data_IF_857077788699
#
_entry.id   IF_857077788699
#
_cell.length_a   1.000
_cell.length_b   1.000
_cell.length_c   1.000
_cell.angle_alpha   90.00
_cell.angle_beta   90.00
_cell.angle_gamma   90.00
#
_symmetry.space_group_name_H-M   'P 1'
#
loop_
_entity.id
_entity.type
_entity.pdbx_description
1 polymer ?
#
# COMPACT_ATOMS: atom_id res chain seq x y z
N UNK A 1 -11.66 75.82 25.38
CA UNK A 1 -11.31 74.77 24.71
C UNK A 1 -10.19 74.71 25.19
N UNK A 2 -9.13 73.27 25.08
CA UNK A 2 -8.76 72.40 24.22
C UNK A 2 -9.65 71.16 24.10
N UNK A 3 -9.55 70.00 23.12
CA UNK A 3 -10.41 69.50 22.93
C UNK A 3 -9.28 67.58 23.63
N UNK A 4 -9.91 66.49 23.98
CA UNK A 4 -9.47 65.77 24.46
C UNK A 4 -10.01 64.76 23.70
N UNK A 5 -8.34 64.26 22.82
CA UNK A 5 -8.52 63.44 21.44
C UNK A 5 -8.75 61.93 22.44
N UNK A 6 -9.66 61.33 22.11
CA UNK A 6 -9.74 60.03 22.13
C UNK A 6 -8.87 59.05 21.65
N UNK A 7 -8.21 58.42 22.02
CA UNK A 7 -7.30 57.55 21.46
C UNK A 7 -8.41 56.18 21.27
N UNK A 8 -9.24 55.53 20.35
CA UNK A 8 -9.38 54.28 20.34
C UNK A 8 -8.33 53.56 19.75
N UNK A 9 -8.06 52.44 21.05
CA UNK A 9 -7.24 51.25 20.69
C UNK A 9 -7.85 50.46 19.64
N UNK A 10 -8.09 50.45 18.55
CA UNK A 10 -8.10 48.94 17.50
C UNK A 10 -7.39 47.74 17.83
N UNK A 11 -8.20 46.65 18.36
CA UNK A 11 -7.18 45.57 18.91
C UNK A 11 -6.58 44.67 17.84
N UNK A 12 -6.18 44.76 17.13
CA UNK A 12 -5.46 43.83 15.85
C UNK A 12 -5.35 42.82 16.19
N UNK A 13 -6.71 41.91 15.95
CA UNK A 13 -6.25 40.57 16.46
C UNK A 13 -4.95 39.77 15.21
N UNK A 14 -4.07 39.60 15.64
CA UNK A 14 -3.08 38.66 14.86
C UNK A 14 -3.12 37.75 14.78
N UNK A 15 -3.86 37.06 13.92
CA UNK A 15 -3.87 35.46 13.45
C UNK A 15 -2.85 34.75 13.30
N UNK A 16 -1.74 34.46 14.33
CA UNK A 16 -0.64 33.15 13.93
C UNK A 16 -1.21 32.37 12.95
N UNK A 17 -1.34 32.43 11.63
CA UNK A 17 -1.31 31.46 10.94
C UNK A 17 0.07 29.97 11.13
N UNK A 18 -0.66 29.29 12.49
CA UNK A 18 0.37 28.00 12.64
C UNK A 18 0.27 27.30 10.81
N UNK A 19 1.50 27.14 10.47
CA UNK A 19 1.80 26.52 9.40
C UNK A 19 1.17 25.20 9.53
N UNK A 20 -0.04 24.88 8.84
CA UNK A 20 -0.51 23.33 8.84
C UNK A 20 0.52 22.57 7.87
N UNK A 21 0.89 21.60 8.53
CA UNK A 21 1.89 20.80 8.12
C UNK A 21 0.89 20.13 6.91
N UNK A 22 1.17 20.69 5.40
CA UNK A 22 0.88 20.36 4.31
C UNK A 22 1.15 18.51 4.13
N UNK A 23 0.30 17.67 4.30
CA UNK A 23 -0.09 16.18 3.89
C UNK A 23 0.79 16.31 2.23
N UNK A 24 1.74 15.90 2.26
CA UNK A 24 2.38 15.20 1.17
C UNK A 24 2.48 13.50 1.63
N UNK A 25 2.21 12.84 1.18
CA UNK A 25 2.49 11.53 0.21
C UNK A 25 3.60 11.48 0.26
N UNK A 26 4.67 10.36 0.67
CA UNK A 26 6.02 10.52 0.31
C UNK A 26 5.74 9.21 -0.48
N UNK A 27 6.59 9.02 -1.52
CA UNK A 27 7.26 7.80 -2.26
C UNK A 27 8.28 7.40 -1.20
N UNK A 28 7.97 6.14 -1.24
CA UNK A 28 8.74 5.04 -0.34
C UNK A 28 9.47 4.01 -1.18
N UNK A 29 10.83 3.81 -1.24
CA UNK A 29 11.55 2.52 -1.96
C UNK A 29 12.53 1.76 -1.22
N UNK A 30 12.19 0.59 -1.30
CA UNK A 30 12.92 -0.08 -0.66
C UNK A 30 13.43 -1.28 -2.14
N UNK A 31 14.96 -0.96 -2.11
CA UNK A 31 15.70 -1.78 -3.62
C UNK A 31 15.85 -3.07 -3.36
N UNK A 32 16.62 -2.88 -2.33
CA UNK A 32 16.95 -4.28 -1.56
C UNK A 32 15.83 -5.07 -2.30
N UNK A 33 14.08 -5.32 -1.62
CA UNK A 33 12.94 -5.75 -2.27
C UNK A 33 12.52 -5.27 -3.39
N UNK A 34 12.70 -4.37 -4.17
CA UNK A 34 12.56 -3.95 -5.62
C UNK A 34 11.09 -3.37 -5.85
N UNK A 35 10.90 -2.30 -4.73
CA UNK A 35 9.24 -1.63 -5.05
C UNK A 35 9.88 -0.40 -4.46
N UNK A 36 8.46 0.38 -5.17
CA UNK A 36 8.33 1.80 -4.03
C UNK A 36 6.11 1.76 -4.74
N UNK A 37 6.16 2.67 -3.56
CA UNK A 37 4.98 2.69 -2.99
C UNK A 37 4.49 4.10 -1.94
N UNK A 38 3.39 4.85 -2.70
CA UNK A 38 2.98 5.88 -1.42
C UNK A 38 2.64 5.54 -0.27
N UNK A 39 3.04 6.31 1.04
CA UNK A 39 2.73 6.35 2.07
C UNK A 39 2.54 7.55 2.68
N UNK A 40 1.75 8.00 3.48
CA UNK A 40 0.70 9.03 4.16
C UNK A 40 2.23 9.34 4.82
N UNK A 41 3.15 8.93 4.93
CA UNK A 41 4.63 9.03 5.96
C UNK A 41 5.13 8.33 5.92
N UNK A 42 6.53 8.27 6.02
CA UNK A 42 7.67 6.92 6.22
C UNK A 42 7.27 5.87 7.10
N UNK A 43 7.16 4.77 6.60
CA UNK A 43 6.34 3.56 7.09
C UNK A 43 7.44 2.81 8.26
N UNK A 44 7.01 2.40 9.33
CA UNK A 44 7.73 1.50 10.55
C UNK A 44 8.15 -0.03 9.52
N UNK A 45 9.24 -0.08 9.47
CA UNK A 45 9.49 -1.74 8.68
C UNK A 45 9.90 -2.75 9.95
N UNK A 46 9.54 -3.49 9.63
CA UNK A 46 9.49 -4.96 10.50
C UNK A 46 9.94 -5.92 9.76
N UNK A 47 11.49 -6.78 10.35
CA UNK A 47 11.63 -7.90 9.87
C UNK A 47 10.88 -9.22 10.46
N UNK A 48 10.30 -10.22 9.41
CA UNK A 48 9.30 -10.87 10.49
C UNK A 48 9.76 -12.55 9.20
N UNK A 49 9.12 -13.59 9.46
CA UNK A 49 9.06 -15.01 8.63
C UNK A 49 7.82 -14.88 8.60
N UNK A 50 7.64 -15.28 7.51
CA UNK A 50 6.23 -15.94 6.65
C UNK A 50 6.06 -17.06 6.31
N UNK A 51 5.02 -17.80 6.36
CA UNK A 51 4.89 -19.13 6.00
C UNK A 51 4.37 -18.94 4.86
N UNK A 52 4.71 -20.10 4.04
CA UNK A 52 3.59 -20.03 2.92
C UNK A 52 2.83 -21.41 2.94
N UNK A 53 1.47 -21.95 1.98
CA UNK A 53 0.88 -22.57 2.06
C UNK A 53 1.71 -24.28 2.64
N UNK A 54 2.60 -24.35 1.83
CA UNK A 54 3.78 -25.58 2.14
C UNK A 54 4.57 -26.05 3.77
N UNK A 55 4.12 -24.74 4.50
CA UNK A 55 4.82 -24.36 5.42
C UNK A 55 6.38 -23.54 5.09
N UNK A 56 7.24 -23.38 4.15
CA UNK A 56 8.17 -23.30 3.90
C UNK A 56 8.20 -21.79 4.97
N UNK A 57 9.50 -21.62 5.71
CA UNK A 57 9.59 -20.40 6.38
C UNK A 57 10.50 -19.17 5.63
N UNK A 58 10.30 -18.35 5.35
CA UNK A 58 10.58 -17.33 4.41
C UNK A 58 10.98 -16.16 5.06
N UNK A 59 11.86 -15.38 4.61
CA UNK A 59 11.83 -14.33 5.43
C UNK A 59 11.20 -13.11 4.32
N UNK A 60 10.37 -12.22 5.29
CA UNK A 60 9.78 -10.72 4.83
C UNK A 60 9.89 -9.77 5.45
N UNK A 61 9.66 -8.71 4.95
CA UNK A 61 9.62 -7.20 5.64
C UNK A 61 7.98 -7.36 5.63
N UNK A 62 7.56 -6.70 6.76
CA UNK A 62 6.10 -5.29 6.94
C UNK A 62 6.67 -4.32 6.75
N UNK A 63 5.90 -3.00 6.20
CA UNK A 63 5.86 -1.53 6.22
C UNK A 63 4.86 -1.08 6.44
N UNK A 64 4.53 -0.27 7.73
CA UNK A 64 3.02 0.01 7.79
C UNK A 64 3.60 1.71 8.37
N UNK A 65 1.89 2.32 7.99
CA UNK A 65 1.82 3.68 8.41
C UNK A 65 0.40 3.57 8.43
N UNK A 66 0.33 4.66 8.89
CA UNK A 66 -1.42 5.28 9.00
C UNK A 66 -1.64 6.84 9.32
N UNK A 67 -2.85 7.17 8.84
CA UNK A 67 -3.19 8.66 8.74
C UNK A 67 -4.55 8.69 9.17
N UNK A 68 -4.54 9.62 10.44
CA UNK A 68 -5.43 9.23 11.56
C UNK A 68 -6.07 7.83 11.88
N UNK A 69 -7.19 7.33 11.29
CA UNK A 69 -7.71 5.85 11.29
C UNK A 69 -7.49 4.90 10.11
N UNK A 70 -7.26 5.39 9.18
CA UNK A 70 -6.80 4.51 7.96
C UNK A 70 -5.25 4.15 8.48
N UNK A 71 -5.38 2.58 8.20
CA UNK A 71 -3.92 1.56 8.19
C UNK A 71 -3.29 1.59 6.43
N UNK A 72 -2.57 1.54 6.42
CA UNK A 72 -1.65 1.10 5.35
C UNK A 72 -0.22 0.17 5.89
N UNK A 73 -0.49 -0.72 4.49
CA UNK A 73 0.79 -2.08 5.13
C UNK A 73 1.23 -2.52 3.50
N UNK A 74 2.06 -2.58 3.51
CA UNK A 74 2.85 -3.43 2.46
C UNK A 74 3.50 -4.55 3.62
N UNK A 75 3.47 -6.04 2.55
CA UNK A 75 4.57 -6.73 3.56
C UNK A 75 4.90 -7.70 1.98
N UNK A 76 6.20 -7.52 1.60
CA UNK A 76 7.22 -8.19 0.82
C UNK A 76 7.50 -9.61 1.33
N UNK A 77 7.56 -10.65 0.30
CA UNK A 77 7.86 -11.98 1.40
C UNK A 77 9.01 -12.31 0.01
N UNK A 78 10.01 -12.95 0.19
CA UNK A 78 11.06 -13.42 -0.45
C UNK A 78 10.97 -14.87 -0.91
N UNK A 79 10.94 -15.07 -1.83
CA UNK A 79 10.76 -16.92 -2.22
C UNK A 79 11.46 -17.03 -3.04
N UNK A 80 12.73 -16.58 -2.98
CA UNK A 80 14.15 -17.14 -3.43
C UNK A 80 14.84 -18.28 -2.99
N UNK A 81 14.71 -19.03 -3.46
CA UNK A 81 15.02 -20.65 -3.45
C UNK A 81 14.03 -21.50 -2.35
N UNK A 82 12.78 -21.02 -2.50
CA UNK A 82 11.34 -21.62 -2.14
C UNK A 82 11.22 -23.11 -3.32
N UNK A 83 10.41 -23.96 -2.72
CA UNK A 83 9.77 -24.83 -3.81
C UNK A 83 8.96 -23.88 -5.21
N UNK A 84 8.88 -24.20 -6.16
CA UNK A 84 8.05 -24.16 -7.28
C UNK A 84 6.58 -23.63 -6.68
N UNK A 85 6.35 -24.64 -6.12
CA UNK A 85 4.44 -25.24 -5.85
C UNK A 85 4.51 -23.73 -4.46
N UNK A 86 5.50 -23.37 -3.36
CA UNK A 86 5.63 -22.18 -2.80
C UNK A 86 5.22 -20.91 -3.76
N UNK A 87 6.12 -20.44 -4.48
CA UNK A 87 6.06 -19.59 -5.59
C UNK A 87 4.49 -19.42 -6.23
N UNK A 88 4.51 -20.33 -7.09
CA UNK A 88 3.22 -20.29 -7.66
C UNK A 88 1.89 -20.42 -7.34
N UNK A 89 1.43 -20.96 -5.42
CA UNK A 89 0.45 -20.95 -5.34
C UNK A 89 0.38 -19.66 -4.32
N UNK A 90 1.56 -18.80 -4.16
CA UNK A 90 1.72 -17.46 -3.40
C UNK A 90 0.67 -16.71 -3.38
N UNK A 91 0.40 -16.35 -4.50
CA UNK A 91 -1.15 -15.19 -4.74
C UNK A 91 -2.08 -15.82 -4.00
N UNK A 92 -2.47 -17.36 -4.90
CA UNK A 92 -4.01 -17.96 -4.58
C UNK A 92 -4.25 -18.11 -3.01
N UNK A 93 -3.01 -18.58 -2.46
CA UNK A 93 -2.81 -18.91 -1.05
C UNK A 93 -3.12 -17.40 -0.06
N UNK A 94 -2.48 -16.39 -0.29
CA UNK A 94 -2.83 -15.19 0.33
C UNK A 94 -4.13 -14.70 -0.10
N UNK A 95 -4.71 -14.75 -1.51
CA UNK A 95 -6.18 -14.31 -1.43
C UNK A 95 -6.97 -14.97 -0.70
N UNK A 96 -6.79 -16.22 -0.39
CA UNK A 96 -7.50 -17.54 0.51
C UNK A 96 -7.20 -17.13 2.02
N UNK A 97 -6.19 -16.58 2.17
CA UNK A 97 -6.47 -16.15 3.49
C UNK A 97 -7.25 -14.64 3.72
N UNK A 98 -7.35 -13.67 3.10
CA UNK A 98 -8.09 -12.72 3.17
C UNK A 98 -9.43 -12.89 3.10
N UNK A 99 -9.67 -14.23 2.10
CA UNK A 99 -11.04 -14.54 1.98
C UNK A 99 -11.79 -14.82 3.50
N UNK A 100 -10.86 -16.04 4.26
CA UNK A 100 -11.34 -16.36 5.82
C UNK A 100 -11.51 -15.53 6.75
N UNK A 101 -10.78 -14.29 6.57
CA UNK A 101 -10.83 -13.22 7.41
C UNK A 101 -12.43 -12.79 7.87
N UNK A 102 -13.50 -13.26 6.68
CA UNK A 102 -14.48 -12.81 6.59
C UNK A 102 -15.18 -11.71 6.31
N UNK A 103 -16.22 -11.19 6.58
CA UNK A 103 -16.59 -9.50 5.81
C UNK A 103 -17.28 -10.13 4.13
N UNK A 104 -18.07 -9.00 3.63
CA UNK A 104 -18.88 -9.28 2.52
C UNK A 104 -17.50 -8.78 1.48
N UNK A 105 -17.45 -9.78 0.54
CA UNK A 105 -16.23 -9.38 -0.59
C UNK A 105 -17.04 -8.66 -1.64
N UNK A 106 -16.63 -7.49 -1.74
CA UNK A 106 -17.48 -6.64 -2.75
C UNK A 106 -16.69 -6.61 -4.08
N UNK A 107 -15.54 -6.82 -4.16
CA UNK A 107 -14.71 -7.03 -5.17
C UNK A 107 -13.85 -8.15 -4.92
N UNK A 108 -13.79 -9.23 -6.33
CA UNK A 108 -12.66 -10.13 -6.76
C UNK A 108 -12.20 -10.76 -7.75
N UNK A 109 -11.41 -10.33 -8.08
CA UNK A 109 -11.06 -10.37 -9.71
C UNK A 109 -9.41 -10.42 -9.51
N UNK A 110 -8.88 -10.75 -10.88
CA UNK A 110 -7.72 -10.31 -11.63
C UNK A 110 -7.47 -8.33 -11.27
N UNK A 111 -5.88 -8.45 -11.18
CA UNK A 111 -5.28 -6.97 -11.02
C UNK A 111 -4.13 -6.98 -12.15
N UNK A 112 -3.41 -6.12 -11.84
CA UNK A 112 -2.27 -5.74 -12.55
C UNK A 112 -1.79 -4.64 -12.50
N UNK A 113 -0.58 -4.52 -12.05
CA UNK A 113 0.48 -3.02 -12.23
C UNK A 113 1.85 -3.47 -12.83
N UNK A 114 1.58 -2.21 -13.67
CA UNK A 114 2.14 -2.03 -15.01
C UNK A 114 2.53 -3.21 -15.94
N UNK A 115 1.29 -4.23 -16.17
CA UNK A 115 1.50 -5.41 -16.79
C UNK A 115 2.03 -6.84 -15.95
N UNK A 116 2.34 -6.79 -14.79
CA UNK A 116 2.49 -7.16 -13.64
C UNK A 116 1.38 -7.91 -12.80
N UNK A 117 1.07 -9.10 -13.34
CA UNK A 117 -0.56 -9.40 -12.96
C UNK A 117 -0.47 -9.98 -11.66
N UNK A 118 -1.82 -10.11 -11.12
CA UNK A 118 -2.07 -10.07 -9.76
C UNK A 118 -2.96 -10.14 -9.23
N UNK A 119 -3.57 -10.13 -7.97
CA UNK A 119 -5.05 -10.30 -7.26
C UNK A 119 -5.61 -8.73 -6.62
N UNK A 120 -6.95 -8.78 -7.15
CA UNK A 120 -7.05 -7.56 -6.33
C UNK A 120 -8.29 -8.46 -5.37
N UNK A 121 -8.64 -7.69 -3.87
CA UNK A 121 -10.04 -7.99 -2.94
C UNK A 121 -10.16 -6.46 -2.46
N UNK A 122 -11.30 -6.07 -2.15
CA UNK A 122 -12.02 -5.41 -1.98
C UNK A 122 -13.25 -6.09 -0.72
N UNK A 123 -13.05 -5.64 0.66
CA UNK A 123 -14.13 -6.05 1.67
C UNK A 123 -14.54 -4.85 2.32
N UNK A 124 -15.69 -5.11 2.48
CA UNK A 124 -17.09 -4.84 3.80
C UNK A 124 -16.50 -5.13 4.53
N UNK A 125 -15.89 -4.88 5.92
CA UNK A 125 -15.76 -5.97 7.04
C UNK A 125 -16.86 -5.98 7.95
N UNK A 126 -16.82 -6.57 9.13
CA UNK A 126 -17.72 -6.79 10.21
C UNK A 126 -18.14 -5.45 10.88
N UNK A 127 -17.36 -4.12 10.82
CA UNK A 127 -17.56 -3.32 11.74
C UNK A 127 -17.98 -2.10 10.59
N UNK A 128 -17.97 -2.53 9.81
CA UNK A 128 -18.66 -1.53 8.38
C UNK A 128 -17.26 -0.85 7.77
N UNK A 129 -16.12 -0.92 7.92
CA UNK A 129 -14.92 -0.70 7.60
C UNK A 129 -14.39 -1.37 6.30
N UNK A 130 -13.77 -1.07 5.54
CA UNK A 130 -13.25 -1.21 4.18
C UNK A 130 -11.89 -1.38 3.96
N UNK A 131 -11.75 -2.94 3.21
CA UNK A 131 -10.12 -3.29 3.54
C UNK A 131 -10.18 -3.22 1.58
N UNK A 132 -8.59 -2.75 1.31
CA UNK A 132 -8.54 -3.07 0.36
C UNK A 132 -6.90 -3.53 0.06
N UNK A 133 -7.20 -4.78 -0.93
CA UNK A 133 -6.22 -5.87 -0.66
C UNK A 133 -5.89 -5.69 -2.37
N UNK A 134 -4.52 -5.66 -2.49
CA UNK A 134 -3.77 -6.01 -3.96
C UNK A 134 -2.58 -7.22 -3.37
N UNK A 135 -2.58 -7.92 -4.21
CA UNK A 135 -1.26 -9.25 -4.44
C UNK A 135 -0.90 -9.61 -5.72
N UNK A 136 0.96 -8.59 -5.75
CA UNK A 136 1.58 -9.17 -7.29
C UNK A 136 2.52 -9.91 -6.55
N UNK A 137 2.81 -11.09 -7.67
CA UNK A 137 4.38 -11.48 -7.71
C UNK A 137 5.26 -11.08 -9.03
N UNK A 138 6.61 -11.04 -8.60
CA UNK A 138 7.78 -10.49 -9.48
C UNK A 138 8.92 -11.23 -9.09
N UNK A 139 9.75 -11.59 -9.76
CA UNK A 139 11.11 -12.50 -9.33
C UNK A 139 11.17 -12.85 -8.07
N UNK A 140 10.16 -13.76 -7.81
CA UNK A 140 9.99 -14.67 -6.63
C UNK A 140 10.04 -13.50 -5.30
N UNK A 141 9.50 -12.29 -5.34
CA UNK A 141 9.14 -11.31 -4.69
C UNK A 141 7.50 -11.32 -4.28
N UNK A 142 7.08 -11.71 -3.54
CA UNK A 142 5.25 -11.43 -3.34
C UNK A 142 4.85 -10.13 -2.41
N UNK A 143 4.39 -9.08 -3.21
CA UNK A 143 4.01 -8.15 -2.87
C UNK A 143 2.58 -8.52 -2.12
N UNK A 144 2.35 -8.12 -1.01
CA UNK A 144 0.67 -7.75 -0.45
C UNK A 144 0.56 -6.42 0.42
N UNK A 145 -0.50 -5.96 -0.73
CA UNK A 145 -0.97 -4.54 -0.29
C UNK A 145 -2.16 -4.77 0.30
N UNK A 146 -2.26 -3.96 1.30
CA UNK A 146 -3.10 -4.13 2.41
C UNK A 146 -3.90 -2.51 3.09
N UNK A 147 -5.02 -2.16 2.82
CA UNK A 147 -5.41 -0.29 3.62
C UNK A 147 -6.68 -0.95 3.85
N UNK A 148 -6.63 -0.53 5.18
CA UNK A 148 -7.78 -0.36 5.76
C UNK A 148 -8.90 1.04 6.38
N UNK A 149 -10.17 1.30 6.01
CA UNK A 149 -10.66 2.62 6.22
C UNK A 149 -11.73 2.45 7.10
N UNK A 150 -12.16 2.85 8.57
CA UNK A 150 -13.06 2.92 8.85
C UNK A 150 -14.56 3.31 8.43
N UNK A 151 -15.66 3.02 8.83
CA UNK A 151 -16.97 3.08 8.50
C UNK A 151 -17.06 4.65 8.08
N UNK A 152 -17.24 5.25 7.21
CA UNK A 152 -17.67 6.43 6.87
C UNK A 152 -16.58 8.08 6.09
N UNK A 153 -15.39 6.83 6.13
CA UNK A 153 -14.07 7.53 5.48
C UNK A 153 -13.86 6.93 4.39
N UNK A 154 -13.66 7.97 3.42
CA UNK A 154 -13.55 7.32 2.07
C UNK A 154 -12.53 5.70 1.89
N UNK A 155 -12.49 5.35 0.89
CA UNK A 155 -12.04 4.46 0.57
C UNK A 155 -10.17 4.36 0.41
N UNK A 156 -9.43 3.75 1.18
CA UNK A 156 -8.14 3.65 0.24
C UNK A 156 -7.64 3.29 -1.02
N UNK A 157 -8.56 3.10 -2.52
CA UNK A 157 -7.93 2.79 -2.97
C UNK A 157 -7.05 3.36 -3.91
N UNK A 158 -6.38 4.51 -3.76
CA UNK A 158 -5.15 5.06 -4.38
C UNK A 158 -3.72 4.53 -3.77
N UNK A 159 -3.54 3.63 -2.84
CA UNK A 159 -2.69 2.71 -1.81
C UNK A 159 -2.74 1.99 -2.99
N UNK A 160 -3.27 1.17 -3.14
CA UNK A 160 -3.25 -0.21 -4.17
C UNK A 160 -2.84 0.15 -5.63
N UNK A 161 -3.35 1.13 -5.92
CA UNK A 161 -2.89 1.82 -7.20
C UNK A 161 -0.94 2.44 -7.32
N UNK A 162 -0.74 2.75 -6.26
CA UNK A 162 0.37 3.59 -6.40
C UNK A 162 1.58 2.68 -6.27
N UNK A 163 1.35 1.50 -6.26
CA UNK A 163 2.26 0.34 -6.23
C UNK A 163 3.62 0.33 -7.52
N UNK A 164 4.92 0.72 -7.60
CA UNK A 164 5.58 0.19 -8.61
C UNK A 164 6.37 -0.96 -8.22
N UNK A 165 6.72 -1.95 -9.29
CA UNK A 165 8.03 -2.91 -9.15
C UNK A 165 8.90 -2.43 -9.52
N UNK A 166 9.67 -2.53 -9.37
CA UNK A 166 11.35 -1.78 -9.59
C UNK A 166 12.72 -3.24 -9.82
N UNK A 167 13.20 -2.76 -10.68
CA UNK A 167 14.48 -3.60 -11.50
C UNK A 167 15.84 -3.70 -10.33
N UNK A 168 16.76 -4.53 -10.42
CA UNK A 168 17.92 -4.10 -9.64
C UNK A 168 18.86 -3.19 -9.65
N UNK A 169 18.39 -1.94 -10.84
CA UNK A 169 19.33 -0.83 -10.82
C UNK A 169 18.39 0.29 -10.19
N UNK A 170 16.95 -0.36 -9.49
CA UNK A 170 16.12 0.77 -9.24
C UNK A 170 14.98 1.28 -9.91
N UNK A 171 15.16 0.90 -11.36
CA UNK A 171 14.32 1.46 -12.73
C UNK A 171 12.76 0.92 -12.52
N UNK A 172 12.15 1.34 -12.94
CA UNK A 172 9.97 0.95 -12.76
C UNK A 172 10.48 -0.26 -13.99
N UNK A 173 9.91 -1.29 -13.62
CA UNK A 173 9.17 -2.19 -14.49
C UNK A 173 8.16 -2.46 -14.96
N UNK A 174 8.26 -2.55 -16.65
CA UNK A 174 7.16 -2.95 -17.25
C UNK A 174 6.96 -3.42 -18.42
N UNK A 175 5.87 -4.36 -18.77
CA UNK A 175 5.76 -5.24 -19.57
C UNK A 175 4.82 -4.57 -20.60
N UNK A 176 4.69 -5.51 -21.61
CA UNK A 176 3.95 -5.75 -22.61
C UNK A 176 3.08 -6.88 -22.20
N UNK A 177 1.88 -7.37 -22.43
CA UNK A 177 1.77 -8.59 -22.03
C UNK A 177 0.19 -8.64 -22.79
N UNK A 178 0.32 -9.81 -23.65
CA UNK A 178 -0.49 -10.46 -24.43
C UNK A 178 -1.85 -11.34 -24.22
N UNK A 179 -2.06 -11.65 -25.07
CA UNK A 179 -3.64 -12.59 -24.57
C UNK A 179 -3.17 -14.07 -24.21
N UNK A 180 -1.94 -14.75 -24.52
CA UNK A 180 -1.41 -15.69 -24.65
C UNK A 180 -0.48 -15.45 -23.23
N UNK A 181 0.30 -14.56 -22.45
CA UNK A 181 0.65 -14.43 -21.32
C UNK A 181 2.23 -14.20 -21.72
N UNK A 182 2.29 -13.86 -22.70
CA UNK A 182 3.75 -13.94 -23.15
C UNK A 182 4.26 -12.27 -22.96
N UNK A 183 5.51 -12.21 -21.80
CA UNK A 183 6.09 -11.06 -21.48
C UNK A 183 6.62 -9.97 -22.63
N UNK A 184 7.17 -8.99 -23.02
CA UNK A 184 8.34 -8.39 -23.22
C UNK A 184 8.22 -7.31 -22.43
N UNK A 185 9.85 -7.10 -21.89
CA UNK A 185 9.69 -5.89 -21.21
C UNK A 185 9.98 -4.38 -22.63
N UNK A 186 9.74 -3.67 -21.27
CA UNK A 186 9.11 -2.19 -22.00
C UNK A 186 10.16 -0.99 -21.55
N UNK A 187 10.96 -0.88 -21.98
CA UNK A 187 12.39 0.40 -21.39
C UNK A 187 11.32 1.99 -21.03
#
# INVERSE_FOLDING_TARGET
>A
MPRLLKLSLALFAICISFPAAAQNWVEYADREELFSVNFPHAPIVEKITHHSEYHAELPAKVYAASDGQVSYKVTVVNYAGAQVVDVRGSIAFAAWNFRRRGGEITFDAYAQVDRIEGHQLQFTNADLGRTYVAVHLHKSRLYILEATAPAGVPPPGHFQQSLSILDENGDRVRYDLDADGVRTRVD
#
